data_IF_265685973745
#
_entry.id   IF_265685973745
#
_cell.length_a   1.000
_cell.length_b   1.000
_cell.length_c   1.000
_cell.angle_alpha   90.00
_cell.angle_beta   90.00
_cell.angle_gamma   90.00
#
_symmetry.space_group_name_H-M   'P 1'
#
loop_
_entity.id
_entity.type
_entity.pdbx_description
1 polymer ?
#
# COMPACT_ATOMS: atom_id res chain seq x y z
N UNK A 1 -44.07 -17.35 -42.58
CA UNK A 1 -43.64 -16.05 -41.49
C UNK A 1 -43.85 -16.76 -40.46
N UNK A 2 -42.47 -16.67 -39.76
CA UNK A 2 -41.22 -16.42 -39.49
C UNK A 2 -40.99 -14.99 -38.61
N UNK A 3 -40.95 -15.31 -37.57
CA UNK A 3 -40.07 -13.88 -37.12
C UNK A 3 -39.42 -14.77 -35.42
N UNK A 4 -37.95 -14.39 -36.32
CA UNK A 4 -37.18 -15.01 -34.55
C UNK A 4 -36.16 -13.51 -34.80
N UNK A 5 -36.26 -13.53 -33.67
CA UNK A 5 -35.23 -12.20 -33.10
C UNK A 5 -33.60 -12.82 -32.84
N UNK A 6 -32.99 -12.41 -33.51
CA UNK A 6 -31.50 -12.59 -33.01
C UNK A 6 -30.80 -11.77 -32.57
N UNK A 7 -30.41 -12.10 -31.09
CA UNK A 7 -29.25 -11.28 -31.10
C UNK A 7 -27.98 -11.88 -30.60
N UNK A 8 -26.94 -11.67 -31.52
CA UNK A 8 -25.68 -12.52 -31.70
C UNK A 8 -24.37 -11.15 -30.67
N UNK A 9 -24.15 -11.80 -29.37
CA UNK A 9 -23.02 -11.57 -29.26
C UNK A 9 -21.91 -12.44 -29.10
N UNK A 10 -21.24 -12.72 -29.43
CA UNK A 10 -19.98 -13.58 -28.98
C UNK A 10 -18.69 -12.32 -29.38
N UNK A 11 -18.29 -12.67 -27.72
CA UNK A 11 -16.75 -12.93 -27.88
C UNK A 11 -16.29 -13.09 -26.60
N UNK A 12 -16.14 -13.76 -25.48
CA UNK A 12 -15.78 -14.33 -24.75
C UNK A 12 -13.98 -14.92 -24.53
N UNK A 13 -13.37 -13.89 -24.53
CA UNK A 13 -12.05 -14.30 -24.24
C UNK A 13 -11.82 -15.34 -22.58
N UNK A 14 -12.16 -16.27 -22.50
CA UNK A 14 -11.83 -17.11 -21.40
C UNK A 14 -10.15 -17.38 -21.56
N UNK A 15 -9.54 -16.83 -21.11
CA UNK A 15 -7.82 -17.03 -20.41
C UNK A 15 -8.08 -18.30 -19.50
N UNK A 16 -8.23 -19.06 -20.07
CA UNK A 16 -8.08 -20.28 -19.07
C UNK A 16 -6.96 -20.46 -18.78
N UNK A 17 -5.96 -19.99 -17.86
CA UNK A 17 -4.70 -20.91 -17.41
C UNK A 17 -4.89 -22.44 -17.05
N UNK A 18 -4.20 -23.04 -17.75
CA UNK A 18 -4.91 -24.98 -16.79
C UNK A 18 -4.02 -25.02 -15.78
N UNK A 19 -5.10 -25.02 -14.93
CA UNK A 19 -4.82 -25.60 -13.21
C UNK A 19 -4.15 -26.75 -13.04
N UNK A 20 -2.73 -26.76 -12.82
CA UNK A 20 -1.94 -28.00 -12.86
C UNK A 20 -2.72 -28.53 -12.06
N UNK A 21 -3.35 -29.81 -12.25
CA UNK A 21 -3.80 -30.82 -10.91
C UNK A 21 -2.59 -31.99 -10.09
N UNK A 22 -2.03 -31.22 -9.43
CA UNK A 22 -1.33 -31.31 -8.14
C UNK A 22 -1.60 -30.35 -7.19
N UNK A 23 -2.55 -30.90 -6.12
CA UNK A 23 -3.58 -30.43 -4.95
C UNK A 23 -3.11 -31.04 -3.85
N UNK A 24 -2.01 -31.25 -3.70
CA UNK A 24 -1.22 -31.73 -2.61
C UNK A 24 0.49 -31.03 -1.97
N UNK A 25 0.38 -30.07 -1.42
CA UNK A 25 1.18 -29.09 -0.92
C UNK A 25 1.71 -27.77 -1.92
N UNK A 26 0.95 -27.21 -2.36
CA UNK A 26 1.13 -25.83 -2.67
C UNK A 26 1.40 -24.76 -1.49
N UNK A 27 2.22 -23.87 -1.13
CA UNK A 27 2.38 -22.74 0.32
C UNK A 27 1.30 -21.53 -0.09
N UNK A 28 0.30 -21.65 0.66
CA UNK A 28 -0.48 -20.62 0.44
C UNK A 28 -0.10 -19.23 -0.28
N UNK A 29 -0.57 -18.80 -1.42
CA UNK A 29 -0.15 -16.87 -1.57
C UNK A 29 -0.45 -15.73 -0.68
N UNK A 30 0.64 -15.74 0.01
CA UNK A 30 0.38 -14.35 1.00
C UNK A 30 -0.91 -13.66 0.44
N UNK A 31 -1.28 -13.01 -0.36
CA UNK A 31 -3.04 -12.27 -0.64
C UNK A 31 -3.56 -13.49 -1.07
N UNK A 32 -3.40 -14.37 -1.45
CA UNK A 32 -4.42 -15.87 -1.65
C UNK A 32 -4.59 -15.60 -3.33
N UNK A 33 -5.72 -16.65 -3.63
CA UNK A 33 -6.26 -16.64 -4.89
C UNK A 33 -7.61 -15.97 -5.37
N UNK A 34 -7.89 -14.60 -4.30
CA UNK A 34 -9.05 -14.18 -4.48
C UNK A 34 -9.60 -14.31 -5.95
N UNK A 35 -11.41 -14.54 -6.11
CA UNK A 35 -11.45 -14.71 -7.87
C UNK A 35 -11.98 -13.36 -8.08
N UNK A 36 -12.45 -13.19 -9.31
CA UNK A 36 -13.46 -11.99 -9.72
C UNK A 36 -14.13 -11.67 -8.90
N UNK A 37 -15.95 -12.98 -8.24
CA UNK A 37 -16.52 -12.59 -7.58
C UNK A 37 -16.32 -12.28 -6.16
N UNK A 38 -15.11 -12.67 -5.79
CA UNK A 38 -14.85 -12.51 -4.07
C UNK A 38 -13.77 -11.13 -4.19
N UNK A 39 -13.23 -10.78 -5.35
CA UNK A 39 -13.03 -9.19 -5.82
C UNK A 39 -13.97 -7.80 -5.43
N UNK A 40 -15.13 -8.74 -6.21
CA UNK A 40 -16.15 -7.82 -6.62
C UNK A 40 -17.25 -7.23 -5.50
N UNK A 41 -17.37 -8.94 -4.76
CA UNK A 41 -17.94 -8.23 -3.43
C UNK A 41 -17.41 -7.75 -1.85
N UNK A 42 -15.79 -7.43 -2.29
CA UNK A 42 -15.03 -7.30 -1.23
C UNK A 42 -15.14 -5.51 -1.54
N UNK A 43 -15.36 -4.78 -2.52
CA UNK A 43 -15.75 -3.41 -2.33
C UNK A 43 -17.00 -2.84 -1.57
N UNK A 44 -17.98 -4.14 -1.44
CA UNK A 44 -18.88 -3.03 -0.65
C UNK A 44 -18.72 -3.32 0.87
N UNK A 45 -19.20 -2.06 1.44
CA UNK A 45 -18.37 -1.57 2.82
C UNK A 45 -19.53 -2.12 3.58
N UNK A 46 -19.79 -3.48 3.99
CA UNK A 46 -20.58 -4.21 4.62
C UNK A 46 -19.83 -4.86 6.11
N UNK A 47 -19.99 -5.20 7.23
CA UNK A 47 -19.68 -6.28 8.19
C UNK A 47 -19.12 -7.55 7.33
N UNK A 48 -18.09 -7.98 6.72
CA UNK A 48 -17.44 -8.86 6.31
C UNK A 48 -16.25 -9.77 6.26
N UNK A 49 -15.31 -10.54 5.97
CA UNK A 49 -14.46 -10.74 5.78
C UNK A 49 -13.82 -10.95 4.87
N UNK A 50 -12.33 -9.78 5.44
CA UNK A 50 -11.96 -9.86 3.64
C UNK A 50 -10.59 -10.30 3.99
N UNK A 51 -9.98 -11.13 3.19
CA UNK A 51 -8.75 -11.38 2.70
C UNK A 51 -7.53 -10.45 2.53
N UNK A 52 -6.72 -10.05 3.00
CA UNK A 52 -5.44 -9.11 2.07
C UNK A 52 -4.30 -9.30 3.01
N UNK A 53 -3.58 -10.39 2.30
CA UNK A 53 -2.19 -10.91 3.56
C UNK A 53 -2.35 -11.49 4.32
N UNK A 54 -1.43 -12.09 4.74
CA UNK A 54 -1.14 -12.84 5.92
C UNK A 54 -2.43 -14.20 6.47
N UNK A 55 -2.32 -14.65 4.94
CA UNK A 55 -3.67 -16.10 4.90
C UNK A 55 -2.69 -17.24 5.78
N UNK A 56 -3.48 -17.67 6.82
CA UNK A 56 -2.63 -19.19 7.23
C UNK A 56 -3.25 -20.28 6.30
N UNK A 57 -2.19 -20.93 6.14
CA UNK A 57 -2.24 -22.25 5.99
C UNK A 57 -3.44 -23.31 6.22
N UNK A 58 -3.52 -24.24 6.08
CA UNK A 58 -4.81 -25.57 6.81
C UNK A 58 -3.73 -26.23 7.28
N UNK A 59 -4.39 -26.51 8.50
CA UNK A 59 -4.03 -27.55 9.78
C UNK A 59 -2.16 -27.33 9.67
N UNK A 60 -1.61 -26.62 10.45
CA UNK A 60 0.12 -26.59 10.70
C UNK A 60 0.56 -26.66 9.60
N UNK A 61 0.21 -25.70 7.90
CA UNK A 61 1.28 -25.60 6.84
C UNK A 61 2.07 -24.74 7.15
N UNK A 62 2.74 -24.47 6.69
CA UNK A 62 3.95 -22.84 6.76
C UNK A 62 3.06 -21.63 6.69
N UNK A 63 2.90 -20.49 7.24
CA UNK A 63 2.55 -19.41 7.12
C UNK A 63 3.09 -18.79 5.48
N UNK A 64 1.87 -17.92 5.11
CA UNK A 64 2.03 -17.33 3.87
C UNK A 64 2.95 -16.01 3.84
N UNK A 65 4.04 -16.49 4.40
CA UNK A 65 5.09 -14.94 4.18
C UNK A 65 5.08 -13.93 5.25
N UNK A 66 6.21 -13.25 5.78
CA UNK A 66 5.94 -11.91 5.87
C UNK A 66 6.24 -12.47 7.92
N UNK A 67 6.90 -13.10 7.82
CA UNK A 67 7.50 -13.89 9.23
C UNK A 67 7.99 -12.65 10.35
N UNK A 68 7.64 -12.15 11.25
CA UNK A 68 7.81 -11.23 12.35
C UNK A 68 8.18 -12.67 13.33
N UNK A 69 9.11 -11.89 14.53
CA UNK A 69 9.54 -12.37 15.87
C UNK A 69 8.16 -12.26 16.79
N UNK A 70 7.77 -13.02 17.65
CA UNK A 70 6.25 -13.18 18.26
C UNK A 70 6.95 -11.78 19.57
N UNK A 71 7.91 -11.72 19.70
CA UNK A 71 8.00 -10.13 20.67
C UNK A 71 7.74 -9.09 19.89
N UNK A 72 8.47 -8.98 18.66
CA UNK A 72 8.14 -7.71 17.89
C UNK A 72 6.59 -7.99 17.52
N UNK A 73 5.82 -8.97 17.08
CA UNK A 73 4.36 -8.67 17.30
C UNK A 73 3.85 -8.62 18.64
N UNK A 74 3.99 -8.72 19.83
CA UNK A 74 3.39 -8.11 21.25
C UNK A 74 3.90 -6.88 20.81
N UNK A 75 5.01 -6.04 20.77
CA UNK A 75 5.37 -4.92 20.79
C UNK A 75 4.31 -4.16 19.99
N UNK A 76 4.35 -4.44 18.54
CA UNK A 76 3.47 -3.97 17.63
C UNK A 76 2.13 -3.59 18.03
N UNK A 77 1.65 -4.63 18.39
CA UNK A 77 0.09 -4.62 18.91
C UNK A 77 -0.18 -4.24 19.60
N UNK A 78 0.74 -3.31 20.98
CA UNK A 78 0.41 -2.26 21.97
C UNK A 78 0.87 -1.27 21.25
N UNK A 79 0.98 -0.56 19.91
CA UNK A 79 1.52 0.54 19.48
C UNK A 79 -0.28 1.49 19.13
N UNK A 80 -0.13 2.80 20.27
CA UNK A 80 -1.44 3.02 19.93
C UNK A 80 -1.10 4.24 18.60
N UNK A 81 -0.31 4.92 18.11
CA UNK A 81 0.23 5.07 17.19
C UNK A 81 1.57 5.02 16.71
N UNK A 82 1.71 5.20 15.09
CA UNK A 82 2.86 4.74 14.50
C UNK A 82 2.89 5.20 13.42
N UNK A 83 4.64 5.21 13.22
CA UNK A 83 5.44 5.54 12.24
C UNK A 83 5.92 4.42 11.54
N UNK A 84 6.09 3.72 10.42
CA UNK A 84 6.34 2.44 9.86
C UNK A 84 6.90 2.82 8.30
N UNK A 85 8.29 2.32 8.28
CA UNK A 85 8.73 2.37 6.47
C UNK A 85 9.40 1.19 6.81
N UNK A 86 9.88 0.54 4.98
CA UNK A 86 10.54 -0.30 5.00
C UNK A 86 12.22 -0.38 4.39
N UNK A 87 13.04 -0.99 4.24
CA UNK A 87 14.15 -1.29 3.55
C UNK A 87 14.46 -2.91 3.12
N UNK A 88 13.82 -3.27 2.10
CA UNK A 88 14.28 -4.63 1.65
C UNK A 88 15.34 -4.34 0.22
N UNK A 89 16.03 -5.74 0.28
CA UNK A 89 16.99 -5.74 -0.76
C UNK A 89 17.86 -5.05 -0.80
N UNK A 90 18.78 -4.41 -0.03
CA UNK A 90 19.26 -3.08 0.46
C UNK A 90 19.39 -1.54 -0.47
N UNK A 91 17.85 -1.50 -1.17
CA UNK A 91 17.50 -0.52 -1.67
C UNK A 91 17.86 0.69 -1.52
N UNK A 92 17.46 1.01 -0.53
CA UNK A 92 18.02 2.23 0.46
C UNK A 92 19.05 2.34 1.63
N UNK A 93 19.96 3.45 1.89
CA UNK A 93 19.97 4.18 2.67
C UNK A 93 19.09 4.12 4.23
N UNK A 94 18.81 4.10 5.32
CA UNK A 94 18.78 3.81 6.88
C UNK A 94 18.85 5.49 6.89
N UNK A 95 17.72 6.03 6.57
CA UNK A 95 17.29 7.63 7.13
C UNK A 95 16.51 7.79 8.32
N UNK A 96 17.25 8.18 9.43
CA UNK A 96 17.16 8.30 10.73
C UNK A 96 15.93 9.28 10.75
N UNK A 97 14.81 9.73 11.90
CA UNK A 97 13.87 10.16 11.95
C UNK A 97 15.07 11.82 12.41
N UNK A 98 14.44 12.70 12.60
CA UNK A 98 15.52 14.07 12.75
C UNK A 98 14.92 13.85 14.46
N UNK A 99 15.94 13.51 15.26
CA UNK A 99 15.31 13.31 17.02
C UNK A 99 15.21 14.72 17.51
N UNK A 100 15.83 15.64 17.07
CA UNK A 100 15.75 17.28 17.89
C UNK A 100 14.46 18.17 17.53
N UNK A 101 13.36 17.56 16.29
CA UNK A 101 12.45 18.22 16.25
C UNK A 101 11.33 17.25 16.63
N UNK A 102 11.81 16.16 17.50
CA UNK A 102 10.39 15.11 17.99
C UNK A 102 10.43 15.45 19.49
N UNK A 103 9.22 15.93 19.67
CA UNK A 103 8.71 16.16 21.37
C UNK A 103 9.08 14.84 22.30
N UNK A 104 9.14 15.27 22.96
CA UNK A 104 9.14 14.12 24.43
C UNK A 104 8.25 13.11 24.22
N UNK A 105 6.57 13.93 24.06
CA UNK A 105 5.76 12.88 23.89
C UNK A 105 5.54 12.30 22.87
N UNK A 106 6.09 12.56 22.09
CA UNK A 106 6.41 11.58 20.39
C UNK A 106 7.50 10.57 20.97
N UNK A 107 8.35 10.78 21.67
CA UNK A 107 9.40 10.06 22.09
C UNK A 107 9.45 8.64 22.40
N UNK A 108 8.06 9.01 23.79
CA UNK A 108 7.26 8.18 24.14
C UNK A 108 6.36 7.07 23.74
N UNK A 109 5.58 7.92 23.10
CA UNK A 109 4.25 7.06 22.63
C UNK A 109 4.38 6.65 21.50
N UNK A 110 4.88 7.21 20.38
CA UNK A 110 4.86 7.13 19.37
C UNK A 110 6.20 5.77 18.90
N UNK A 111 5.31 4.90 18.25
CA UNK A 111 6.11 3.90 17.74
C UNK A 111 6.97 3.90 16.36
N UNK A 112 8.16 3.72 16.28
CA UNK A 112 9.30 4.09 15.11
C UNK A 112 9.25 2.40 15.10
N UNK A 113 8.59 1.98 13.63
CA UNK A 113 9.04 0.64 13.14
C UNK A 113 10.05 0.74 11.67
N UNK A 114 11.06 0.07 11.53
CA UNK A 114 11.65 -0.37 10.18
C UNK A 114 11.79 -1.52 10.23
N UNK A 115 10.71 -1.78 8.93
CA UNK A 115 10.92 -3.41 8.73
C UNK A 115 12.37 -3.48 7.53
N UNK A 116 12.72 -4.64 7.50
CA UNK A 116 14.19 -5.15 7.20
C UNK A 116 14.40 -6.14 6.52
N UNK A 117 14.97 -7.15 5.94
CA UNK A 117 15.28 -8.28 5.62
C UNK A 117 16.37 -8.66 5.75
N UNK A 118 17.21 -9.64 6.47
CA UNK A 118 18.58 -10.08 6.53
C UNK A 118 19.57 -9.15 5.63
N UNK A 119 19.35 -9.44 4.48
CA UNK A 119 20.32 -9.02 3.33
C UNK A 119 21.07 -7.42 4.29
N UNK A 120 19.47 -6.33 3.85
CA UNK A 120 19.13 -5.02 4.21
C UNK A 120 19.98 -4.78 5.86
N UNK A 121 19.80 -5.47 6.75
CA UNK A 121 20.29 -5.73 8.06
C UNK A 121 21.96 -6.07 7.96
N UNK A 122 22.00 -7.13 7.51
CA UNK A 122 23.89 -7.10 7.55
C UNK A 122 24.63 -5.62 7.08
N UNK A 123 23.82 -5.34 6.29
CA UNK A 123 24.69 -4.24 5.08
C UNK A 123 24.70 -3.17 5.79
N UNK A 124 23.84 -2.95 6.78
CA UNK A 124 23.04 -1.64 7.07
C UNK A 124 24.41 -1.78 8.54
N UNK A 125 24.38 -3.32 9.28
CA UNK A 125 25.30 -3.11 10.29
C UNK A 125 26.81 -2.99 9.89
N UNK A 126 26.81 -3.40 8.93
CA UNK A 126 28.29 -3.15 8.35
C UNK A 126 28.62 -2.18 7.79
N UNK A 127 27.80 -0.75 7.79
CA UNK A 127 27.83 0.51 7.56
C UNK A 127 27.61 1.58 9.23
N UNK A 128 27.56 0.51 10.11
CA UNK A 128 27.52 0.72 11.50
C UNK A 128 26.09 1.13 12.13
N UNK A 129 25.27 1.01 11.07
CA UNK A 129 24.14 1.16 11.68
C UNK A 129 24.11 0.11 12.70
N UNK A 130 24.16 0.28 13.87
CA UNK A 130 23.89 -1.53 14.74
C UNK A 130 23.15 -1.21 16.06
N UNK A 131 21.61 -1.74 16.04
CA UNK A 131 20.71 -1.53 16.90
C UNK A 131 21.39 -1.56 18.45
N UNK A 132 20.78 -0.59 18.84
CA UNK A 132 21.48 -0.71 20.92
C UNK A 132 20.58 -2.35 21.39
N UNK A 133 21.00 -2.12 22.33
CA UNK A 133 20.02 -3.02 23.41
C UNK A 133 18.67 -3.35 23.26
N UNK A 134 18.09 -2.23 23.18
CA UNK A 134 16.93 -2.28 22.73
C UNK A 134 15.98 -2.84 21.10
N UNK A 135 17.20 -3.01 20.62
CA UNK A 135 16.79 -2.70 19.11
C UNK A 135 16.59 -1.95 18.20
N UNK A 136 17.07 -0.86 18.62
CA UNK A 136 16.92 0.54 18.12
C UNK A 136 18.17 1.19 17.49
N UNK A 137 17.81 1.46 16.27
CA UNK A 137 18.81 3.00 15.62
C UNK A 137 18.32 4.39 15.33
N UNK A 138 18.66 4.90 16.07
CA UNK A 138 18.08 5.93 16.40
C UNK A 138 16.98 6.33 17.30
N UNK A 139 15.56 6.41 16.40
CA UNK A 139 14.20 6.14 16.79
C UNK A 139 13.61 5.06 16.27
N UNK A 140 14.15 4.15 15.20
CA UNK A 140 13.65 3.02 14.70
C UNK A 140 14.02 1.74 15.22
N UNK A 141 12.84 1.24 15.90
CA UNK A 141 13.40 -0.39 16.26
C UNK A 141 13.33 -1.24 14.97
N UNK A 142 14.31 -1.75 15.01
CA UNK A 142 14.47 -2.88 13.42
C UNK A 142 13.81 -3.87 13.81
N UNK A 143 13.00 -4.12 12.69
CA UNK A 143 11.85 -5.43 12.49
C UNK A 143 12.28 -6.00 11.77
N UNK A 144 13.00 -7.71 11.78
CA UNK A 144 13.46 -8.44 10.88
C UNK A 144 12.20 -9.38 10.29
N UNK A 145 11.85 -8.93 8.95
CA UNK A 145 11.41 -10.19 8.37
C UNK A 145 11.92 -11.11 7.62
N UNK A 146 11.49 -12.34 8.01
CA UNK A 146 11.59 -13.80 7.50
C UNK A 146 10.80 -13.97 6.38
N UNK A 147 10.84 -15.30 5.51
CA UNK A 147 10.26 -15.73 4.73
C UNK A 147 9.11 -14.67 3.90
N UNK A 148 10.04 -13.82 3.05
CA UNK A 148 9.32 -12.74 2.08
C UNK A 148 8.31 -13.34 1.40
N UNK A 149 7.04 -12.39 1.42
CA UNK A 149 5.60 -13.43 0.72
C UNK A 149 6.18 -12.87 -1.13
N UNK A 150 7.16 -11.85 -1.16
CA UNK A 150 7.42 -11.76 -2.86
C UNK A 150 8.69 -11.96 -3.05
N UNK A 151 9.20 -12.68 -4.44
CA UNK A 151 10.24 -12.14 -5.27
C UNK A 151 10.69 -10.87 -5.50
N UNK A 152 9.47 -9.90 -5.81
CA UNK A 152 9.76 -8.39 -5.93
C UNK A 152 10.07 -7.77 -4.77
N UNK A 153 10.94 -7.39 -4.23
CA UNK A 153 11.13 -6.25 -3.17
C UNK A 153 9.88 -5.02 -3.05
N UNK A 154 9.88 -4.78 -3.92
CA UNK A 154 8.98 -3.37 -4.24
C UNK A 154 7.59 -4.29 -3.79
N UNK A 155 7.34 -5.36 -3.87
CA UNK A 155 6.19 -5.91 -3.55
C UNK A 155 5.86 -6.18 -2.40
N UNK A 156 6.91 -6.47 -1.63
CA UNK A 156 7.19 -6.97 0.13
C UNK A 156 7.10 -5.38 0.68
N UNK A 157 7.75 -4.67 0.02
CA UNK A 157 7.38 -3.37 0.52
C UNK A 157 5.96 -2.63 0.20
N UNK A 158 4.78 -3.34 0.21
CA UNK A 158 3.51 -2.83 0.09
C UNK A 158 3.38 -3.38 1.38
N UNK A 159 3.36 -4.51 1.86
CA UNK A 159 2.85 -5.21 2.99
C UNK A 159 2.81 -4.41 3.86
N UNK A 160 3.78 -3.62 4.58
CA UNK A 160 4.25 -2.83 6.15
C UNK A 160 3.36 -1.15 5.52
N UNK A 161 3.43 -1.02 4.17
CA UNK A 161 2.77 0.66 3.67
C UNK A 161 1.50 0.08 3.35
N UNK A 162 0.79 -1.19 2.98
CA UNK A 162 -0.87 -0.90 3.18
C UNK A 162 -1.44 -1.79 4.20
N UNK A 163 -0.98 -2.82 4.80
CA UNK A 163 -1.67 -3.74 5.51
C UNK A 163 -1.02 -3.24 6.98
N UNK A 164 -0.90 -2.46 7.48
CA UNK A 164 -0.20 -1.05 8.70
C UNK A 164 -1.83 -1.57 9.96
N UNK A 165 -2.75 -1.60 9.47
CA UNK A 165 -4.02 -1.68 10.30
C UNK A 165 -3.71 -3.45 10.75
N UNK A 166 -3.30 -4.21 9.85
CA UNK A 166 -3.37 -5.44 10.23
C UNK A 166 -1.81 -5.82 11.16
N UNK A 167 -0.99 -5.14 10.74
CA UNK A 167 0.64 -5.05 11.70
C UNK A 167 0.25 -4.95 12.91
N UNK A 168 -0.22 -3.41 13.24
CA UNK A 168 -0.76 -2.75 14.37
C UNK A 168 -2.19 -2.75 14.89
N UNK A 169 -2.77 -4.13 15.69
CA UNK A 169 -4.13 -3.99 15.71
C UNK A 169 -4.39 -2.66 16.24
N UNK A 170 -4.15 -2.27 17.75
CA UNK A 170 -4.36 -1.17 18.54
C UNK A 170 -4.05 0.24 18.15
N UNK A 171 -3.36 0.14 17.19
CA UNK A 171 -3.15 1.64 16.29
C UNK A 171 -4.71 2.40 16.08
N UNK A 172 -4.35 3.22 16.19
CA UNK A 172 -5.47 4.48 15.94
C UNK A 172 -5.40 5.50 14.62
N UNK A 173 -3.82 5.46 14.55
CA UNK A 173 -3.07 6.19 13.79
C UNK A 173 -1.69 5.48 13.11
N UNK A 174 -1.66 5.76 11.55
CA UNK A 174 -0.23 5.35 11.16
C UNK A 174 0.16 6.14 10.06
N UNK A 175 1.65 6.57 10.43
CA UNK A 175 2.19 7.22 9.02
C UNK A 175 3.04 6.32 8.31
N UNK A 176 2.66 6.26 7.00
CA UNK A 176 4.05 5.46 5.92
C UNK A 176 4.85 6.61 5.41
N UNK A 177 6.14 6.03 5.65
CA UNK A 177 6.83 6.85 5.47
C UNK A 177 8.10 5.97 4.06
N UNK A 178 8.65 6.14 3.06
CA UNK A 178 9.21 5.68 2.16
C UNK A 178 10.35 5.68 2.34
N UNK A 179 11.82 4.57 2.22
CA UNK A 179 12.85 4.68 3.21
C UNK A 179 13.84 5.63 2.72
N UNK A 180 13.46 6.06 1.30
CA UNK A 180 14.08 7.47 0.91
C UNK A 180 14.15 8.06 1.24
N UNK A 181 12.79 8.40 2.58
CA UNK A 181 12.83 9.68 3.08
C UNK A 181 13.06 9.83 4.31
N UNK A 182 13.44 11.32 4.82
CA UNK A 182 13.50 11.22 6.28
C UNK A 182 12.59 12.19 6.74
N UNK A 183 12.24 11.88 7.83
CA UNK A 183 10.33 12.38 8.81
C UNK A 183 11.49 13.69 9.48
N UNK A 184 11.31 14.89 9.35
CA UNK A 184 11.25 16.40 9.31
C UNK A 184 10.50 17.10 10.71
N UNK A 185 9.24 16.28 10.62
CA UNK A 185 8.40 16.78 11.44
C UNK A 185 7.76 15.94 12.59
N UNK A 186 7.13 16.14 13.55
CA UNK A 186 6.81 15.75 14.50
C UNK A 186 5.40 14.95 14.26
N UNK A 187 5.15 13.50 14.45
CA UNK A 187 3.82 12.96 13.99
C UNK A 187 2.47 13.45 14.41
N UNK A 188 2.78 13.73 15.62
CA UNK A 188 1.42 13.91 16.38
C UNK A 188 1.07 15.38 15.87
N UNK A 189 1.63 16.37 15.02
CA UNK A 189 1.61 17.70 14.69
C UNK A 189 1.30 17.17 12.88
N UNK A 190 1.93 16.15 12.14
CA UNK A 190 1.50 15.57 11.35
C UNK A 190 -0.01 14.87 10.90
N UNK A 191 -0.31 13.87 12.04
CA UNK A 191 -1.85 13.37 12.24
C UNK A 191 -2.98 14.51 12.22
N UNK A 192 -2.44 15.76 13.18
CA UNK A 192 -3.44 17.18 13.16
C UNK A 192 -3.86 17.72 11.91
N UNK A 193 -2.46 17.96 11.42
CA UNK A 193 -2.42 18.40 10.25
C UNK A 193 -3.37 17.92 8.91
N UNK A 194 -2.68 16.83 8.97
CA UNK A 194 -3.67 16.17 7.68
C UNK A 194 -4.71 15.41 7.32
N UNK A 195 -5.31 15.41 9.37
CA UNK A 195 -6.55 14.06 9.21
C UNK A 195 -7.42 15.28 10.42
N UNK A 196 -7.10 15.15 11.40
CA UNK A 196 -7.76 15.95 12.20
C UNK A 196 -8.29 17.60 12.23
N UNK A 197 -7.68 19.01 11.33
CA UNK A 197 -7.92 19.94 10.82
C UNK A 197 -9.15 19.47 9.53
N UNK A 198 -8.88 18.47 8.43
CA UNK A 198 -9.16 18.44 7.71
C UNK A 198 -10.51 17.48 7.19
N UNK A 199 -10.77 17.17 8.83
CA UNK A 199 -12.04 15.56 9.15
C UNK A 199 -11.51 14.46 8.24
N UNK A 200 -10.64 13.85 8.28
CA UNK A 200 -10.01 13.81 7.23
C UNK A 200 -9.71 11.91 7.92
N UNK A 201 -9.45 10.90 7.48
CA UNK A 201 -9.83 9.83 7.99
C UNK A 201 -8.46 9.08 6.94
N UNK A 202 -7.96 9.35 5.93
CA UNK A 202 -6.91 9.29 5.43
C UNK A 202 -6.15 9.99 4.56
N UNK A 203 -5.07 10.51 4.74
CA UNK A 203 -4.58 11.48 3.53
C UNK A 203 -3.10 11.27 2.75
N UNK A 204 -2.88 11.42 1.52
CA UNK A 204 -1.64 11.27 0.44
C UNK A 204 -1.55 11.56 -0.04
N UNK A 205 -0.14 12.33 -0.68
CA UNK A 205 0.13 13.18 -1.60
C UNK A 205 0.06 13.28 -2.91
N UNK A 206 -0.52 13.97 -3.49
CA UNK A 206 -0.70 14.07 -4.92
C UNK A 206 0.63 14.14 -5.90
N UNK A 207 0.73 13.54 -6.56
CA UNK A 207 2.06 13.76 -7.47
C UNK A 207 2.41 14.62 -8.19
N UNK A 208 3.84 15.25 -8.07
CA UNK A 208 3.93 16.40 -8.04
C UNK A 208 4.10 17.26 -9.65
N UNK A 209 3.89 15.87 -10.47
CA UNK A 209 4.15 16.49 -12.02
C UNK A 209 2.50 15.46 -12.65
N UNK A 210 2.68 14.53 -12.86
CA UNK A 210 1.54 13.62 -13.51
C UNK A 210 0.26 13.67 -12.66
N UNK A 211 -0.47 14.15 -13.84
CA UNK A 211 -2.25 14.70 -12.71
C UNK A 211 -3.41 13.46 -13.37
N UNK A 212 -2.57 12.52 -14.32
CA UNK A 212 -3.75 11.46 -14.95
C UNK A 212 -3.50 9.65 -14.64
N UNK A 213 -4.37 8.43 -14.43
CA UNK A 213 -3.75 7.12 -14.61
C UNK A 213 -3.01 7.18 -16.36
N UNK A 214 -3.84 7.58 -17.15
CA UNK A 214 -3.32 7.36 -18.63
C UNK A 214 -1.80 8.16 -18.65
N UNK A 215 -1.80 8.72 -17.80
CA UNK A 215 -0.35 9.61 -18.65
C UNK A 215 0.91 9.13 -17.52
N UNK A 216 0.07 8.63 -15.90
CA UNK A 216 1.33 7.14 -15.41
C UNK A 216 1.16 6.39 -15.98
N UNK A 217 0.53 5.50 -17.07
CA UNK A 217 0.60 3.73 -17.66
C UNK A 217 1.68 4.67 -18.67
N UNK A 218 1.40 5.31 -19.91
CA UNK A 218 2.53 5.38 -20.24
C UNK A 218 4.26 6.12 -19.74
N UNK A 219 3.95 6.95 -18.56
CA UNK A 219 5.17 7.14 -17.83
C UNK A 219 5.94 5.78 -17.36
N UNK A 220 5.55 4.81 -16.85
CA UNK A 220 5.40 3.70 -16.30
C UNK A 220 6.33 2.74 -17.70
N UNK A 221 5.50 2.86 -19.33
CA UNK A 221 6.24 2.01 -20.05
C UNK A 221 7.84 3.26 -20.30
N UNK A 222 7.37 3.83 -20.53
CA UNK A 222 8.76 5.17 -21.16
C UNK A 222 9.42 4.56 -20.02
N UNK A 223 9.63 4.91 -19.41
CA UNK A 223 10.88 4.35 -17.67
C UNK A 223 10.94 3.63 -17.52
N UNK A 224 10.37 2.25 -18.55
CA UNK A 224 10.72 0.23 -18.21
C UNK A 224 10.73 0.05 -17.10
N UNK A 225 9.47 0.64 -15.90
CA UNK A 225 9.64 0.22 -15.15
C UNK A 225 8.45 -1.08 -14.09
N UNK A 226 7.75 -1.36 -15.31
CA UNK A 226 7.26 -2.58 -15.22
C UNK A 226 6.81 -3.65 -16.82
N UNK A 227 6.91 -4.69 -16.55
CA UNK A 227 6.53 -4.86 -17.91
C UNK A 227 5.55 -4.88 -18.73
N UNK A 228 5.70 -3.88 -19.76
CA UNK A 228 4.26 -3.37 -20.25
C UNK A 228 3.08 -4.27 -20.97
N UNK A 229 3.11 -5.51 -21.15
CA UNK A 229 2.31 -6.41 -21.64
C UNK A 229 1.16 -6.08 -20.36
N UNK A 230 1.74 -6.42 -19.26
CA UNK A 230 0.65 -6.61 -17.25
C UNK A 230 0.63 -5.09 -17.41
N UNK A 231 0.98 -3.79 -17.48
CA UNK A 231 0.83 -2.90 -17.10
C UNK A 231 -0.80 -2.47 -18.15
N UNK A 232 -0.83 -3.57 -19.50
CA UNK A 232 -1.89 -2.76 -20.22
C UNK A 232 -3.26 -4.12 -19.94
N UNK A 233 -2.63 -5.19 -19.52
CA UNK A 233 -3.66 -6.18 -18.79
C UNK A 233 -4.18 -5.43 -18.16
N UNK A 234 -3.69 -4.59 -16.80
CA UNK A 234 -4.27 -4.33 -15.78
C UNK A 234 -5.25 -2.52 -16.24
N UNK A 235 -4.87 -1.56 -16.89
CA UNK A 235 -5.30 -0.87 -17.17
C UNK A 235 -6.45 -0.66 -18.05
N UNK A 236 -6.59 -1.88 -19.11
CA UNK A 236 -7.73 -2.69 -19.95
C UNK A 236 -8.55 -3.23 -19.16
N UNK A 237 -8.26 -3.83 -18.07
CA UNK A 237 -9.13 -4.49 -16.75
C UNK A 237 -9.78 -3.08 -15.81
N UNK A 238 -9.15 -2.38 -16.17
CA UNK A 238 -9.72 -0.92 -14.93
C UNK A 238 -10.57 -0.05 -15.58
N UNK A 239 -10.69 0.32 -16.92
CA UNK A 239 -11.44 0.77 -18.04
C UNK A 239 -12.51 0.06 -18.36
N UNK A 240 -11.96 -1.68 -18.49
CA UNK A 240 -13.39 -2.34 -18.81
C UNK A 240 -14.38 -2.22 -17.55
N UNK A 241 -14.29 -1.88 -16.25
CA UNK A 241 -14.78 -1.51 -15.24
C UNK A 241 -15.10 -0.63 -14.67
N UNK A 242 -15.16 0.63 -15.64
CA UNK A 242 -15.56 1.72 -15.34
C UNK A 242 -14.26 3.20 -14.84
N UNK A 243 -13.49 2.53 -14.84
CA UNK A 243 -12.37 3.94 -15.12
C UNK A 243 -12.24 4.88 -15.82
N UNK A 244 -12.94 5.80 -16.40
CA UNK A 244 -12.90 6.90 -17.02
C UNK A 244 -12.09 7.90 -16.85
N UNK A 245 -11.57 8.28 -18.28
CA UNK A 245 -10.51 9.68 -17.64
C UNK A 245 -11.30 10.66 -17.46
N UNK A 246 -10.34 11.40 -16.57
CA UNK A 246 -11.07 12.67 -16.13
C UNK A 246 -11.04 13.61 -17.42
N UNK A 247 -12.56 14.16 -17.16
CA UNK A 247 -12.50 15.59 -18.23
C UNK A 247 -12.33 16.89 -17.25
N UNK A 248 -11.27 17.41 -17.30
CA UNK A 248 -11.52 18.73 -16.57
C UNK A 248 -12.51 19.75 -16.79
N UNK A 249 -13.03 19.55 -18.12
CA UNK A 249 -14.24 20.85 -18.47
C UNK A 249 -15.68 19.82 -18.02
N UNK A 250 -15.66 19.03 -17.61
CA UNK A 250 -17.22 18.29 -16.94
C UNK A 250 -17.09 18.94 -15.44
N UNK A 251 -18.70 19.88 -15.41
CA UNK A 251 -18.74 20.54 -13.77
C UNK A 251 -18.84 19.68 -13.36
N UNK A 252 -19.82 18.64 -13.49
CA UNK A 252 -20.03 17.51 -12.66
C UNK A 252 -19.45 16.03 -12.24
N UNK A 253 -18.31 15.63 -12.60
CA UNK A 253 -17.00 14.95 -12.03
C UNK A 253 -16.37 16.20 -10.76
N UNK A 254 -17.48 16.14 -9.94
CA UNK A 254 -17.12 16.55 -8.59
C UNK A 254 -15.35 16.23 -7.59
N UNK A 255 -15.14 15.03 -8.21
CA UNK A 255 -13.79 14.27 -7.64
C UNK A 255 -12.57 14.18 -8.87
N UNK A 256 -11.17 14.46 -8.39
CA UNK A 256 -10.38 13.89 -9.52
C UNK A 256 -10.49 12.42 -10.07
N UNK A 257 -11.21 11.81 -11.24
CA UNK A 257 -10.84 10.02 -11.54
C UNK A 257 -9.38 10.27 -11.82
N UNK A 258 -8.74 11.49 -11.84
CA UNK A 258 -7.82 12.15 -12.59
C UNK A 258 -6.16 12.04 -11.35
N UNK A 259 -6.80 11.14 -10.09
CA UNK A 259 -5.29 11.64 -9.11
C UNK A 259 -4.38 10.29 -9.26
N UNK A 260 -3.36 11.36 -9.66
CA UNK A 260 -2.03 10.36 -9.55
C UNK A 260 -1.48 10.16 -8.32
N UNK A 261 -1.26 9.35 -6.83
CA UNK A 261 -1.19 10.19 -5.21
C UNK A 261 0.90 9.30 -5.43
N UNK A 262 1.62 10.76 -5.24
CA UNK A 262 2.86 10.08 -4.58
C UNK A 262 2.99 9.03 -3.59
N UNK A 263 3.19 8.06 -3.49
CA UNK A 263 2.51 7.17 -2.76
C UNK A 263 3.87 7.16 -1.47
N UNK A 264 4.86 7.32 -1.51
CA UNK A 264 5.64 7.49 -0.42
C UNK A 264 5.76 8.38 1.02
N UNK A 265 4.75 8.90 1.21
CA UNK A 265 4.00 9.45 2.45
C UNK A 265 2.88 9.37 2.67
N UNK A 266 2.01 9.03 3.72
CA UNK A 266 0.59 8.16 4.21
C UNK A 266 0.14 8.67 5.16
N UNK A 267 -0.96 9.43 5.47
CA UNK A 267 -1.22 9.38 6.87
C UNK A 267 -2.47 8.69 6.95
N UNK A 268 -2.88 8.04 8.20
CA UNK A 268 -3.75 7.30 8.24
C UNK A 268 -4.67 7.13 9.52
N UNK A 269 -6.03 7.66 9.99
CA UNK A 269 -6.80 6.93 11.02
C UNK A 269 -7.26 5.62 10.76
N UNK A 270 -7.16 4.39 11.32
CA UNK A 270 -7.72 3.36 11.53
C UNK A 270 -9.05 3.58 11.80
N UNK A 271 -9.87 3.35 11.04
CA UNK A 271 -11.60 3.42 10.96
C UNK A 271 -11.55 2.37 9.62
N UNK A 272 -12.96 2.10 10.31
CA UNK A 272 -13.54 0.56 9.36
C UNK A 272 -13.28 1.45 7.86
N UNK A 273 -13.45 2.24 7.09
CA UNK A 273 -13.18 2.70 5.99
C UNK A 273 -12.09 3.13 5.04
N UNK A 274 -10.82 3.73 6.02
CA UNK A 274 -9.90 3.69 5.80
C UNK A 274 -8.53 2.40 5.84
N UNK A 275 -9.78 1.35 6.54
CA UNK A 275 -8.74 -0.07 6.56
C UNK A 275 -9.04 -1.13 5.52
N UNK A 276 -10.66 -1.27 5.09
CA UNK A 276 -11.19 -1.38 3.84
C UNK A 276 -10.32 -1.17 2.54
N UNK A 277 -10.04 0.86 2.59
CA UNK A 277 -9.51 1.08 1.35
C UNK A 277 -7.72 0.32 1.28
N UNK A 278 -7.20 0.28 2.17
CA UNK A 278 -5.97 -0.12 2.46
C UNK A 278 -5.99 -1.98 1.93
N UNK A 279 -6.59 -2.08 2.75
CA UNK A 279 -6.85 -3.48 2.03
C UNK A 279 -7.40 -4.40 0.46
N UNK A 280 -8.36 -2.93 0.28
CA UNK A 280 -8.55 -3.54 -0.99
C UNK A 280 -7.48 -3.16 -2.11
N UNK A 281 -6.67 -1.49 -2.18
CA UNK A 281 -5.34 -0.97 -2.85
C UNK A 281 -4.31 -2.30 -2.33
N UNK A 282 -4.13 -3.06 -1.32
CA UNK A 282 -3.17 -4.06 -1.20
C UNK A 282 -3.69 -5.01 -2.12
N UNK A 283 -4.88 -5.37 -2.40
CA UNK A 283 -5.02 -6.43 -3.55
C UNK A 283 -5.35 -6.29 -4.77
N UNK A 284 -5.27 -4.93 -5.13
CA UNK A 284 -5.16 -4.83 -6.40
C UNK A 284 -4.12 -4.99 -7.10
N UNK A 285 -2.83 -4.41 -5.58
CA UNK A 285 -1.47 -4.42 -6.02
C UNK A 285 -1.06 -6.05 -6.25
N UNK A 286 -1.40 -6.57 -4.99
CA UNK A 286 -1.16 -8.11 -5.00
C UNK A 286 -1.41 -9.09 -6.09
N UNK A 287 -2.66 -8.39 -7.02
CA UNK A 287 -3.08 -8.98 -8.37
C UNK A 287 -2.75 -8.44 -9.63
N UNK A 288 -2.25 -7.57 -9.67
CA UNK A 288 -1.73 -6.74 -11.04
C UNK A 288 -0.25 -6.34 -10.70
N UNK A 289 0.17 -5.42 -10.87
CA UNK A 289 1.59 -4.85 -10.73
C UNK A 289 1.63 -4.16 -9.73
N UNK A 290 3.23 -3.84 -9.36
CA UNK A 290 3.58 -3.35 -8.08
C UNK A 290 3.75 -1.68 -8.15
N UNK A 291 3.03 -1.31 -8.88
CA UNK A 291 2.61 0.32 -9.37
C UNK A 291 1.61 0.82 -8.81
N UNK A 292 1.32 1.04 -7.08
CA UNK A 292 0.57 1.79 -6.85
C UNK A 292 -0.26 2.94 -7.34
N UNK A 293 0.84 3.64 -7.83
CA UNK A 293 -0.12 4.65 -8.61
C UNK A 293 -1.21 4.51 -9.71
N UNK A 294 -1.11 3.49 -10.43
CA UNK A 294 -1.62 2.48 -10.93
C UNK A 294 -3.29 2.43 -10.65
N UNK A 295 -3.11 1.91 -9.82
CA UNK A 295 -4.75 0.91 -8.82
C UNK A 295 -4.64 1.96 -7.98
N UNK A 296 -4.84 3.14 -7.19
CA UNK A 296 -5.19 3.79 -6.66
C UNK A 296 -6.16 4.33 -7.01
N UNK A 297 -6.00 5.24 -8.00
CA UNK A 297 -7.35 6.15 -8.21
C UNK A 297 -8.95 5.20 -8.81
N UNK A 298 -8.10 3.77 -9.51
CA UNK A 298 -9.75 3.21 -9.85
C UNK A 298 -10.01 2.59 -8.30
N UNK A 299 -8.94 1.92 -7.45
CA UNK A 299 -9.72 1.57 -6.07
C UNK A 299 -10.15 2.33 -5.51
N UNK A 300 -9.97 3.86 -5.32
CA UNK A 300 -10.86 4.74 -4.29
C UNK A 300 -12.20 5.12 -5.20
N UNK A 301 -12.33 5.58 -6.71
CA UNK A 301 -13.22 5.54 -7.60
C UNK A 301 -14.31 4.34 -7.33
N UNK A 302 -14.28 3.00 -7.12
CA UNK A 302 -14.54 1.78 -7.23
C UNK A 302 -15.24 1.95 -6.02
N UNK A 303 -14.50 2.22 -4.57
CA UNK A 303 -15.09 1.58 -3.46
C UNK A 303 -16.08 3.02 -3.41
N UNK A 304 -15.98 4.50 -3.65
CA UNK A 304 -16.62 5.21 -3.63
C UNK A 304 -18.36 5.55 -4.37
N UNK A 305 -18.19 4.63 -5.63
CA UNK A 305 -19.16 4.08 -6.41
C UNK A 305 -20.56 3.30 -6.19
N UNK A 306 -19.59 2.22 -5.27
CA UNK A 306 -20.47 1.23 -4.64
C UNK A 306 -20.99 1.45 -3.94
N UNK A 307 -20.56 2.51 -2.91
CA UNK A 307 -20.95 3.18 -1.08
C UNK A 307 -20.94 4.26 -1.10
N UNK A 308 -22.34 4.46 -1.64
CA UNK A 308 -22.71 6.27 -1.87
C UNK A 308 -23.40 6.81 -0.29
N UNK A 309 -23.52 5.65 0.44
CA UNK A 309 -23.80 6.15 1.67
C UNK A 309 -22.99 5.86 2.46
N UNK A 310 -21.71 5.73 2.61
CA UNK A 310 -20.72 5.37 3.19
C UNK A 310 -19.45 6.13 2.77
N UNK A 311 -19.63 7.41 3.49
CA UNK A 311 -17.91 8.22 2.88
C UNK A 311 -16.69 7.86 3.28
N UNK A 312 -16.03 7.73 2.50
CA UNK A 312 -14.48 7.96 2.69
C UNK A 312 -13.89 9.39 2.92
N UNK A 313 -13.41 9.83 4.02
CA UNK A 313 -13.36 11.16 4.27
C UNK A 313 -11.27 11.33 3.85
N UNK A 314 -11.41 11.42 2.78
CA UNK A 314 -9.92 11.64 1.83
C UNK A 314 -9.26 12.80 1.92
N UNK A 315 -8.15 13.19 2.19
CA UNK A 315 -7.68 14.34 2.38
C UNK A 315 -6.45 14.38 0.87
N UNK A 316 -6.67 14.89 0.21
CA UNK A 316 -5.32 14.35 -1.18
C UNK A 316 -4.61 16.09 -1.13
N UNK A 317 -3.31 15.78 -0.31
CA UNK A 317 -2.49 17.28 0.16
C UNK A 317 -1.29 17.74 -1.16
N UNK A 318 -1.26 18.75 -1.37
CA UNK A 318 -0.20 18.99 -2.13
C UNK A 318 1.27 18.53 -2.54
N UNK A 319 2.55 18.09 -2.97
CA UNK A 319 3.51 18.01 -2.80
C UNK A 319 4.18 18.54 -2.18
N UNK A 320 4.26 19.87 -2.11
CA UNK A 320 4.97 20.93 -1.33
C UNK A 320 4.91 20.48 0.25
N UNK A 321 3.98 20.18 0.99
CA UNK A 321 2.96 19.72 1.98
C UNK A 321 3.57 19.08 2.63
N UNK A 322 4.31 17.51 1.93
CA UNK A 322 4.79 16.35 1.97
C UNK A 322 6.63 17.05 1.84
N UNK A 323 6.77 18.08 1.16
CA UNK A 323 8.32 18.72 0.92
C UNK A 323 8.89 19.10 2.44
N UNK A 324 7.47 19.86 2.87
CA UNK A 324 7.98 20.57 4.07
C UNK A 324 7.84 19.59 5.47
N UNK A 325 6.98 18.76 5.87
CA UNK A 325 7.59 17.77 6.62
C UNK A 325 8.10 16.13 6.57
N UNK A 326 8.56 16.25 5.31
CA UNK A 326 9.76 15.17 5.03
C UNK A 326 11.04 15.68 4.11
N UNK A 327 11.84 15.27 4.34
CA UNK A 327 12.75 15.34 3.18
C UNK A 327 13.59 14.26 2.25
N UNK A 328 13.31 14.36 1.10
CA UNK A 328 13.79 13.31 -0.22
C UNK A 328 14.98 13.07 -0.03
N UNK A 329 15.58 11.41 -0.53
CA UNK A 329 17.06 11.35 -0.41
C UNK A 329 16.87 10.47 -1.94
N UNK A 330 18.17 9.70 -2.66
CA UNK A 330 18.00 9.51 -3.89
C UNK A 330 18.31 7.91 -3.12
N UNK A 331 17.93 6.89 -3.94
CA UNK A 331 18.22 5.77 -3.63
C UNK A 331 19.43 4.99 -3.57
N UNK A 332 20.36 3.65 -3.46
CA UNK A 332 21.34 3.33 -3.58
C UNK A 332 21.63 3.08 -4.95
N UNK A 333 22.46 3.32 -5.26
CA UNK A 333 22.86 3.21 -6.86
C UNK A 333 23.51 1.62 -6.90
N UNK A 334 22.57 0.68 -8.19
CA UNK A 334 22.68 -0.15 -7.89
C UNK A 334 23.35 -0.61 -8.64
N UNK A 335 24.66 -1.43 -8.02
CA UNK A 335 25.82 -1.69 -8.69
C UNK A 335 25.61 -2.48 -10.17
#
# INVERSE_FOLDING_TARGET
>A
MHFVVVFLVASSYRLRLPIPTSFLFSRPLFGGHQTLEERENSYHARNQMLHCGFLKGDMGSYDSGFDLDEKDKEIMANCTVVVSSCIFGNSDFLRRPTKHKMGTYTKTNVCFMMFMDALTFDKLSSEGNIPDKNGKIGLWRVILVKSLPYTDMRKTGKVPKFLSHRLFPSARYSIWLDSKMRLDTDPMLIIEYFLWRKGAEYAISRHYDRSCVWEEVLQNKKLNKYNHTLIDEQFNFYQSDGLIRFNQSDPNISLPSSVVPEGSFIVRAHTPMSNLFSCLWFNEVNRFTSRDQLSFAYTFLKLRRLNPDKPFHFNMFMDCERRAVAKLFHHRIQP
#
